data_IF_263633763344
#
_entry.id   IF_263633763344
#
_cell.length_a   1.000
_cell.length_b   1.000
_cell.length_c   1.000
_cell.angle_alpha   90.00
_cell.angle_beta   90.00
_cell.angle_gamma   90.00
#
_symmetry.space_group_name_H-M   'P 1'
#
loop_
_entity.id
_entity.type
_entity.pdbx_description
1 polymer ?
#
# COMPACT_ATOMS: atom_id res chain seq x y z
N UNK A 1 -6.91 -25.36 13.20
CA UNK A 1 -7.48 -24.39 13.15
C UNK A 1 -8.08 -23.38 12.24
N UNK A 2 -9.06 -23.23 10.85
CA UNK A 2 -8.73 -21.80 9.86
C UNK A 2 -8.47 -20.65 10.57
N UNK A 3 -6.71 -20.57 9.85
CA UNK A 3 -6.66 -18.87 9.75
C UNK A 3 -7.47 -18.31 9.41
N UNK A 4 -8.27 -17.34 9.78
CA UNK A 4 -8.46 -16.20 9.40
C UNK A 4 -8.59 -15.21 8.34
N UNK A 5 -9.48 -15.31 7.09
CA UNK A 5 -8.69 -14.87 5.93
C UNK A 5 -8.64 -13.44 6.36
N UNK A 6 -7.04 -12.89 5.51
CA UNK A 6 -6.97 -11.83 5.71
C UNK A 6 -6.58 -10.95 5.23
N UNK A 7 -7.92 -10.18 4.76
CA UNK A 7 -8.22 -8.95 4.44
C UNK A 7 -7.53 -7.58 4.43
N UNK A 8 -6.60 -8.20 5.52
CA UNK A 8 -6.15 -6.88 6.44
C UNK A 8 -4.49 -6.00 5.80
N UNK A 9 -4.31 -6.73 4.61
CA UNK A 9 -3.35 -5.97 3.75
C UNK A 9 -3.47 -4.61 3.39
N UNK A 10 -4.99 -4.11 2.71
CA UNK A 10 -5.33 -3.12 2.21
C UNK A 10 -5.18 -2.23 3.06
N UNK A 11 -6.27 -2.13 3.92
CA UNK A 11 -6.08 -1.67 5.16
C UNK A 11 -4.76 -1.10 5.92
N UNK A 12 -3.72 -2.21 5.75
CA UNK A 12 -2.38 -1.55 6.42
C UNK A 12 -1.48 -0.52 5.47
N UNK A 13 -1.83 -0.96 4.00
CA UNK A 13 -1.39 0.40 2.96
C UNK A 13 -1.36 1.33 3.36
N UNK A 14 -3.05 1.51 3.90
CA UNK A 14 -4.14 3.03 3.70
C UNK A 14 -3.30 3.30 5.17
N UNK A 15 -2.85 2.58 6.09
CA UNK A 15 -2.75 3.11 7.13
C UNK A 15 -1.23 3.84 7.34
N UNK A 16 -0.38 2.77 6.62
CA UNK A 16 0.80 3.50 6.06
C UNK A 16 1.06 4.50 5.61
N UNK A 17 0.01 4.81 3.96
CA UNK A 17 0.64 6.13 3.33
C UNK A 17 0.05 6.93 4.30
N UNK A 18 -1.05 6.70 4.77
CA UNK A 18 -1.90 8.17 6.03
C UNK A 18 -0.50 8.80 6.85
N UNK A 19 0.12 7.24 7.71
CA UNK A 19 1.13 8.12 8.70
C UNK A 19 2.18 8.62 7.81
N UNK A 20 2.97 8.21 6.72
CA UNK A 20 3.62 8.48 5.77
C UNK A 20 3.27 10.22 5.81
N UNK A 21 1.99 10.32 4.63
CA UNK A 21 1.67 12.08 4.50
C UNK A 21 2.03 12.28 5.43
N UNK A 22 0.92 12.24 7.04
CA UNK A 22 1.28 13.32 7.65
C UNK A 22 2.66 13.10 8.66
N UNK A 23 3.57 12.65 8.19
CA UNK A 23 5.08 12.48 8.47
C UNK A 23 5.40 13.73 7.67
N UNK A 24 5.33 13.78 6.39
CA UNK A 24 5.81 14.74 5.60
C UNK A 24 5.18 16.42 5.59
N UNK A 25 3.74 15.98 5.44
CA UNK A 25 2.93 17.36 4.82
C UNK A 25 2.80 18.16 5.91
N UNK A 26 3.25 19.12 6.82
CA UNK A 26 2.76 19.78 7.99
C UNK A 26 3.21 21.55 7.40
N UNK A 27 2.37 22.10 8.15
CA UNK A 27 1.83 23.36 7.63
C UNK A 27 2.05 24.20 9.34
N UNK A 28 2.19 25.58 9.40
CA UNK A 28 2.34 26.04 10.55
C UNK A 28 0.97 26.48 10.80
N UNK A 29 0.50 26.28 12.15
CA UNK A 29 -0.47 26.66 12.99
C UNK A 29 -0.40 28.47 13.23
N UNK A 30 -1.59 28.44 13.95
CA UNK A 30 -1.60 30.29 14.28
C UNK A 30 -1.00 30.62 15.12
N UNK A 31 -0.07 29.79 15.43
CA UNK A 31 1.10 30.32 16.56
C UNK A 31 2.27 29.99 16.03
N UNK A 32 2.75 29.55 14.65
CA UNK A 32 3.78 29.12 13.89
C UNK A 32 4.37 27.52 14.00
N UNK A 33 3.65 26.76 14.81
CA UNK A 33 3.95 25.63 15.27
C UNK A 33 3.75 24.41 13.89
N UNK A 34 4.38 23.99 13.48
CA UNK A 34 4.84 22.83 12.30
C UNK A 34 3.37 21.79 12.95
N UNK A 35 2.47 21.57 11.99
CA UNK A 35 1.54 20.73 12.28
C UNK A 35 1.14 19.72 11.38
N UNK A 36 0.80 18.66 11.57
CA UNK A 36 0.58 17.70 10.53
C UNK A 36 -0.85 18.03 9.69
N UNK A 37 -0.90 18.12 8.56
CA UNK A 37 -2.43 18.67 7.71
C UNK A 37 -3.22 17.23 8.33
N UNK A 38 -4.46 17.26 8.64
CA UNK A 38 -5.05 15.88 8.73
C UNK A 38 -5.74 15.59 6.95
N UNK A 39 -5.51 13.77 7.37
CA UNK A 39 -5.50 12.64 6.52
C UNK A 39 -6.85 12.13 6.43
N UNK A 40 -7.91 12.17 5.51
CA UNK A 40 -8.37 10.81 5.93
C UNK A 40 -8.68 10.18 4.53
N UNK A 41 -9.29 9.04 4.71
CA UNK A 41 -9.44 8.11 3.66
C UNK A 41 -11.08 8.20 3.19
N UNK A 42 -10.96 8.77 1.89
CA UNK A 42 -12.61 8.79 1.04
C UNK A 42 -13.18 7.19 0.93
N UNK A 43 -14.47 7.30 1.50
CA UNK A 43 -15.04 5.50 0.88
C UNK A 43 -15.38 5.79 0.09
N UNK A 44 -15.59 5.24 -1.06
CA UNK A 44 -16.31 5.31 -2.73
C UNK A 44 -17.81 5.89 -2.13
N UNK A 45 -18.91 4.73 -1.26
CA UNK A 45 -19.95 5.47 -0.90
C UNK A 45 -20.47 6.33 -0.30
N UNK A 46 -19.75 7.05 0.30
CA UNK A 46 -19.72 8.03 0.71
C UNK A 46 -19.83 9.41 0.46
N UNK A 47 -20.81 9.94 0.57
CA UNK A 47 -20.80 11.53 0.54
C UNK A 47 -20.09 12.48 1.04
N UNK A 48 -18.74 12.68 0.54
CA UNK A 48 -17.46 13.65 1.21
C UNK A 48 -17.59 14.30 0.90
N UNK A 49 -17.79 14.88 2.85
CA UNK A 49 -17.94 16.47 2.91
C UNK A 49 -16.63 16.89 3.33
N UNK A 50 -15.60 17.56 2.80
CA UNK A 50 -14.89 18.24 3.57
C UNK A 50 -14.85 19.57 4.93
N UNK A 51 -15.22 19.13 5.90
CA UNK A 51 -15.66 19.55 7.19
C UNK A 51 -14.26 20.84 7.73
N UNK A 52 -12.79 20.62 6.86
CA UNK A 52 -11.84 21.48 8.10
C UNK A 52 -11.12 21.36 6.17
N UNK A 53 -10.20 22.75 6.65
CA UNK A 53 -9.22 22.95 5.47
C UNK A 53 -7.79 23.26 6.32
N UNK A 54 -6.86 23.23 5.95
CA UNK A 54 -6.41 22.43 4.55
C UNK A 54 -6.79 20.87 4.77
N UNK A 55 -6.92 20.59 4.57
CA UNK A 55 -6.92 18.78 4.22
C UNK A 55 -6.39 18.01 3.49
N UNK A 56 -6.21 16.73 3.27
CA UNK A 56 -5.56 15.51 2.32
C UNK A 56 -6.56 14.31 2.81
N UNK A 57 -7.13 14.10 1.41
CA UNK A 57 -7.84 12.68 1.19
C UNK A 57 -7.01 11.56 0.31
N UNK A 58 -6.96 10.86 0.73
CA UNK A 58 -6.66 9.24 -0.02
C UNK A 58 -7.70 8.94 -0.31
N UNK A 59 -7.31 8.01 -1.63
CA UNK A 59 -9.06 7.29 -2.23
C UNK A 59 -8.00 6.12 -3.25
N UNK A 60 -8.86 5.41 -2.61
CA UNK A 60 -7.67 3.58 -3.37
C UNK A 60 -9.13 3.58 -4.46
N UNK A 61 -8.42 4.04 -5.57
CA UNK A 61 -9.10 3.45 -6.70
C UNK A 61 -9.86 2.56 -7.07
N UNK A 62 -8.50 1.67 -7.22
CA UNK A 62 -8.69 0.25 -7.65
C UNK A 62 -7.48 -0.34 -7.62
N UNK A 63 -7.38 -2.09 -7.54
CA UNK A 63 -6.17 -2.66 -7.23
C UNK A 63 -6.51 -4.05 -8.38
N UNK A 64 -4.90 -4.19 -8.62
CA UNK A 64 -4.84 -4.81 -10.06
C UNK A 64 -4.09 -6.19 -9.52
N UNK A 65 -3.90 -7.19 -9.78
CA UNK A 65 -2.92 -8.86 -9.61
C UNK A 65 -2.19 -8.44 -10.62
N UNK A 66 -0.79 -8.47 -10.08
CA UNK A 66 0.64 -8.33 -11.21
C UNK A 66 0.38 -10.05 -11.82
N UNK A 67 0.10 -10.06 -12.93
CA UNK A 67 0.72 -11.35 -13.45
C UNK A 67 1.73 -11.44 -14.14
N UNK A 68 2.68 -10.19 -14.08
CA UNK A 68 3.63 -10.64 -14.74
C UNK A 68 4.99 -11.05 -13.44
N UNK A 69 4.13 -10.63 -12.36
CA UNK A 69 5.11 -10.86 -11.40
C UNK A 69 4.57 -12.33 -10.69
N UNK A 70 3.93 -12.30 -10.95
CA UNK A 70 2.86 -13.87 -10.33
C UNK A 70 3.61 -14.87 -10.59
N UNK A 71 4.37 -15.83 -9.73
CA UNK A 71 4.87 -16.80 -9.75
C UNK A 71 3.79 -18.09 -9.52
N UNK A 72 3.28 -19.17 -9.74
CA UNK A 72 2.32 -19.86 -8.70
C UNK A 72 3.18 -21.18 -8.40
N UNK A 73 4.13 -21.07 -7.51
CA UNK A 73 5.30 -21.75 -6.47
C UNK A 73 4.96 -21.78 -5.23
N UNK A 74 5.18 -23.07 -4.78
CA UNK A 74 5.15 -23.19 -3.56
C UNK A 74 6.83 -22.93 -3.00
N UNK A 75 6.99 -22.61 -1.53
CA UNK A 75 8.44 -22.01 -1.50
C UNK A 75 8.51 -22.66 0.20
N UNK A 76 9.58 -23.73 -0.04
CA UNK A 76 10.07 -24.84 1.22
C UNK A 76 10.81 -23.46 2.46
N UNK A 77 9.72 -23.31 3.67
CA UNK A 77 9.98 -22.05 4.19
C UNK A 77 10.77 -23.24 5.93
N UNK A 78 10.56 -24.52 6.14
CA UNK A 78 10.54 -25.06 7.10
C UNK A 78 11.35 -26.72 6.47
N UNK A 79 12.37 -26.56 6.85
CA UNK A 79 12.85 -28.30 6.37
C UNK A 79 12.81 -29.13 7.79
N UNK A 80 12.05 -30.23 8.63
CA UNK A 80 11.95 -31.08 9.58
C UNK A 80 13.03 -32.30 9.50
N UNK A 81 13.68 -32.31 9.61
CA UNK A 81 15.03 -34.00 8.77
C UNK A 81 14.20 -34.84 9.92
N UNK A 82 14.41 -34.59 10.67
CA UNK A 82 14.20 -35.29 12.07
C UNK A 82 12.29 -36.44 11.66
N UNK A 83 11.59 -35.01 11.73
CA UNK A 83 10.52 -35.97 11.21
C UNK A 83 9.72 -36.42 9.40
N UNK A 84 11.19 -35.92 8.51
CA UNK A 84 10.98 -36.14 7.27
C UNK A 84 9.74 -35.28 6.81
N UNK A 85 9.43 -34.32 7.41
CA UNK A 85 8.77 -32.93 7.02
C UNK A 85 8.76 -31.93 6.34
N UNK A 86 8.41 -31.42 5.15
CA UNK A 86 8.63 -29.81 4.82
C UNK A 86 7.42 -29.26 4.96
N UNK A 87 7.60 -27.46 5.19
CA UNK A 87 6.61 -26.87 5.39
C UNK A 87 6.57 -26.10 3.99
N UNK A 88 5.76 -26.18 3.27
CA UNK A 88 5.50 -25.52 2.06
C UNK A 88 4.67 -24.27 1.99
N UNK A 89 4.78 -22.97 1.89
CA UNK A 89 4.09 -21.81 2.01
C UNK A 89 3.54 -21.46 0.61
N UNK A 90 2.93 -21.08 0.12
CA UNK A 90 2.36 -20.26 -0.91
C UNK A 90 3.56 -19.39 -1.61
N UNK A 91 3.66 -18.73 -2.64
CA UNK A 91 4.29 -17.51 -3.05
C UNK A 91 3.45 -15.95 -2.91
N UNK A 92 3.70 -15.00 -2.37
CA UNK A 92 3.14 -14.04 -2.14
C UNK A 92 2.80 -13.61 -3.52
N UNK A 93 1.00 -13.33 -3.40
CA UNK A 93 0.31 -12.57 -4.71
C UNK A 93 0.78 -11.11 -4.81
N UNK A 94 1.82 -10.71 -5.89
CA UNK A 94 1.97 -9.61 -6.06
C UNK A 94 0.38 -8.73 -6.67
N UNK A 95 0.71 -7.24 -6.20
CA UNK A 95 -0.74 -6.38 -6.21
C UNK A 95 0.10 -4.89 -6.58
N UNK A 96 -0.37 -4.72 -7.46
CA UNK A 96 -0.52 -3.37 -7.75
C UNK A 96 -1.72 -2.58 -7.23
N UNK A 97 -1.73 -1.20 -6.34
CA UNK A 97 -2.74 -0.74 -5.61
C UNK A 97 -2.79 0.93 -6.26
N UNK A 98 -4.15 1.41 -6.89
CA UNK A 98 -3.35 2.45 -7.25
C UNK A 98 -4.56 3.78 -6.59
N UNK A 99 -3.86 4.58 -6.18
CA UNK A 99 -4.58 5.43 -5.27
C UNK A 99 -4.02 6.65 -5.53
N UNK A 100 -5.48 7.56 -5.21
CA UNK A 100 -5.64 9.15 -5.51
C UNK A 100 -5.08 9.92 -4.18
N UNK A 101 -4.68 10.81 -4.42
CA UNK A 101 -3.94 11.64 -2.82
C UNK A 101 -4.62 13.27 -3.58
N UNK A 102 -5.62 13.36 -3.17
CA UNK A 102 -6.34 14.84 -2.96
C UNK A 102 -5.61 16.26 -1.81
N UNK A 103 -5.61 16.87 -2.72
CA UNK A 103 -5.02 18.01 -1.33
C UNK A 103 -5.69 19.32 -1.85
N UNK A 104 -7.13 19.40 -0.69
CA UNK A 104 -7.81 20.31 -0.33
C UNK A 104 -7.59 21.78 0.61
N UNK A 105 -7.24 22.62 -0.29
CA UNK A 105 -7.45 23.91 0.79
C UNK A 105 -8.38 25.41 0.24
N UNK A 106 -8.77 26.38 1.53
CA UNK A 106 -9.18 27.62 1.07
C UNK A 106 -8.23 28.58 0.32
N UNK A 107 -7.12 28.36 0.95
CA UNK A 107 -5.88 29.50 0.22
C UNK A 107 -5.00 28.83 -0.20
N UNK A 108 -5.05 29.76 -1.66
CA UNK A 108 -3.65 29.29 -2.25
C UNK A 108 -2.38 29.17 -1.81
N UNK A 109 -1.98 30.02 -1.08
CA UNK A 109 -1.06 29.99 -0.34
C UNK A 109 -0.41 28.16 0.71
N UNK A 110 -1.44 28.22 1.18
CA UNK A 110 -1.50 26.75 1.89
C UNK A 110 -1.45 25.52 0.51
N UNK A 111 -2.32 25.84 -0.53
CA UNK A 111 -2.19 24.41 -1.50
C UNK A 111 -0.92 24.19 -2.39
N UNK A 112 -0.18 25.71 -2.60
CA UNK A 112 1.07 25.26 -3.27
C UNK A 112 2.28 24.93 -2.26
N UNK A 113 1.77 25.71 -0.83
CA UNK A 113 2.27 24.48 0.27
C UNK A 113 2.92 23.44 0.89
N UNK A 114 1.68 22.99 0.38
CA UNK A 114 1.22 21.49 0.68
C UNK A 114 2.03 20.62 -0.42
N UNK A 115 1.60 21.13 -1.25
CA UNK A 115 1.83 20.63 -2.65
C UNK A 115 3.78 20.38 -3.14
N UNK A 116 3.95 21.73 -3.09
CA UNK A 116 6.22 22.29 -2.89
C UNK A 116 6.12 21.07 -1.87
N UNK A 117 5.70 20.93 -0.68
CA UNK A 117 6.33 20.23 0.66
C UNK A 117 6.37 18.88 -0.26
N UNK A 118 5.57 18.41 -0.66
CA UNK A 118 5.13 16.85 -1.15
C UNK A 118 6.21 16.31 -2.14
N UNK A 119 6.34 17.28 -3.41
CA UNK A 119 6.59 17.29 -4.64
C UNK A 119 8.41 17.34 -4.26
N UNK A 120 8.75 18.38 -3.41
CA UNK A 120 10.02 18.46 -2.86
C UNK A 120 10.79 17.35 -1.86
N UNK A 121 9.82 16.71 -1.67
CA UNK A 121 10.38 15.67 -1.25
C UNK A 121 10.27 14.34 -1.73
N UNK A 122 9.60 14.25 -2.73
CA UNK A 122 10.12 13.21 -3.83
C UNK A 122 10.24 13.34 -5.41
N UNK A 123 11.34 14.11 -5.52
CA UNK A 123 12.02 14.73 -6.85
C UNK A 123 11.95 13.52 -7.85
N UNK A 124 12.05 12.18 -7.80
CA UNK A 124 12.08 11.05 -8.37
C UNK A 124 10.92 10.63 -9.00
N UNK A 125 10.02 11.45 -8.13
CA UNK A 125 8.29 10.97 -8.50
C UNK A 125 8.06 9.66 -7.47
N UNK A 126 8.74 8.98 -7.42
CA UNK A 126 8.50 7.57 -6.10
C UNK A 126 9.30 7.63 -4.64
N UNK A 127 9.05 6.48 -4.13
CA UNK A 127 9.43 6.69 -2.63
C UNK A 127 9.14 5.06 -2.28
N UNK A 128 9.62 4.54 -0.67
CA UNK A 128 9.62 3.44 -0.16
C UNK A 128 8.54 3.61 1.28
N UNK A 129 7.67 2.95 1.00
CA UNK A 129 6.46 3.12 1.73
C UNK A 129 6.64 1.59 2.63
N UNK A 130 7.53 2.01 3.93
CA UNK A 130 7.31 0.90 5.14
C UNK A 130 5.83 0.70 5.68
N UNK A 131 5.69 -0.74 5.15
CA UNK A 131 4.29 -1.18 5.41
C UNK A 131 4.54 -2.49 5.91
N UNK A 132 3.78 -2.41 7.44
CA UNK A 132 3.67 -3.44 8.64
C UNK A 132 2.89 -4.72 7.51
N UNK A 133 3.69 -6.02 8.09
CA UNK A 133 3.09 -7.54 7.53
C UNK A 133 2.52 -7.66 8.72
N UNK A 134 1.61 -8.47 8.35
CA UNK A 134 0.93 -9.46 9.05
C UNK A 134 1.74 -9.66 10.76
N UNK A 135 3.04 -10.33 10.77
CA UNK A 135 3.62 -10.68 11.65
C UNK A 135 3.97 -9.61 12.11
N UNK A 136 4.44 -8.37 12.18
CA UNK A 136 4.30 -6.95 12.59
C UNK A 136 6.00 -6.55 11.70
N UNK A 137 6.54 -6.88 10.69
CA UNK A 137 7.52 -7.10 10.40
C UNK A 137 7.45 -5.62 9.60
N UNK A 138 8.37 -4.85 9.08
CA UNK A 138 8.42 -4.00 8.18
C UNK A 138 8.88 -4.32 6.73
N UNK A 139 7.95 -4.38 5.77
CA UNK A 139 8.42 -4.20 4.70
C UNK A 139 8.23 -2.78 3.36
N UNK A 140 8.96 -2.80 2.57
CA UNK A 140 9.22 -1.46 1.77
C UNK A 140 8.37 -2.58 0.44
N UNK A 141 7.64 -1.57 0.14
CA UNK A 141 6.76 -1.74 -1.24
C UNK A 141 6.73 0.02 -1.43
N UNK A 142 7.36 0.05 -3.01
CA UNK A 142 7.40 0.54 -4.14
C UNK A 142 6.24 1.73 -4.44
N UNK A 143 6.36 3.09 -4.30
CA UNK A 143 5.50 3.92 -4.45
C UNK A 143 5.74 4.45 -5.84
N UNK A 144 4.69 4.62 -7.03
CA UNK A 144 5.56 5.66 -7.91
C UNK A 144 3.95 6.44 -8.44
N UNK A 145 4.71 7.38 -8.38
CA UNK A 145 3.75 8.71 -8.88
C UNK A 145 3.04 8.22 -10.72
N UNK A 146 2.08 8.42 -10.98
CA UNK A 146 1.70 7.60 -12.67
C UNK A 146 1.08 9.03 -13.28
N UNK A 147 0.27 9.95 -13.00
CA UNK A 147 -0.05 10.90 -13.35
C UNK A 147 0.77 12.32 -12.64
N UNK A 148 0.84 13.71 -13.61
CA UNK A 148 1.18 14.94 -13.42
C UNK A 148 0.04 15.03 -12.49
N UNK A 149 0.76 16.18 -11.36
CA UNK A 149 0.17 17.32 -10.90
C UNK A 149 -1.19 17.65 -11.46
N UNK A 150 -2.50 17.31 -10.96
CA UNK A 150 -3.60 18.02 -11.85
C UNK A 150 -4.66 18.78 -10.91
N UNK A 151 -4.74 20.27 -10.90
CA UNK A 151 -5.85 20.89 -10.54
C UNK A 151 -6.83 20.70 -11.01
N UNK A 152 -7.54 21.16 -9.83
CA UNK A 152 -9.20 21.27 -10.22
C UNK A 152 -9.79 22.43 -9.34
N UNK A 153 -9.92 23.85 -9.19
CA UNK A 153 -10.21 24.47 -8.56
C UNK A 153 -12.07 24.56 -8.51
N UNK A 154 -12.26 24.59 -7.52
CA UNK A 154 -14.07 24.85 -7.18
C UNK A 154 -14.74 26.06 -6.80
N UNK A 155 -15.25 26.94 -7.38
CA UNK A 155 -15.74 28.18 -7.30
C UNK A 155 -17.21 27.55 -6.33
N UNK A 156 -17.54 27.52 -5.27
CA UNK A 156 -18.64 26.96 -4.70
C UNK A 156 -19.15 28.32 -3.39
N UNK A 157 -20.32 29.20 -4.38
CA UNK A 157 -21.16 30.21 -3.42
C UNK A 157 -20.39 31.71 -3.14
N UNK A 158 -19.58 31.94 -3.50
CA UNK A 158 -17.88 32.48 -3.00
C UNK A 158 -17.03 32.42 -2.53
N UNK A 159 -16.98 30.96 -2.30
CA UNK A 159 -16.13 30.01 -1.59
C UNK A 159 -14.75 29.70 -2.63
N UNK A 160 -13.78 29.70 -2.91
CA UNK A 160 -13.23 29.30 -3.62
C UNK A 160 -12.22 28.28 -3.05
N UNK A 161 -12.16 27.03 -3.25
CA UNK A 161 -11.78 25.95 -3.12
C UNK A 161 -10.71 25.81 -3.38
N UNK A 162 -9.42 25.63 -3.64
CA UNK A 162 -8.10 24.87 -4.46
C UNK A 162 -8.07 23.43 -4.23
N UNK A 163 -8.23 22.51 -5.43
CA UNK A 163 -7.84 21.12 -5.30
C UNK A 163 -6.69 21.33 -5.99
N UNK A 164 -6.21 19.91 -5.73
CA UNK A 164 -4.91 19.48 -6.92
C UNK A 164 -4.89 17.89 -6.53
N UNK A 165 -5.09 16.96 -7.33
CA UNK A 165 -4.88 15.55 -7.80
C UNK A 165 -3.28 14.95 -8.24
N UNK A 166 -3.19 14.08 -7.41
CA UNK A 166 -1.69 12.95 -7.99
C UNK A 166 -2.52 11.57 -7.50
N UNK A 167 -2.04 10.98 -8.58
CA UNK A 167 -2.09 9.36 -8.62
C UNK A 167 -1.16 8.64 -8.39
N UNK A 168 -0.95 7.15 -7.75
CA UNK A 168 -0.04 6.70 -6.98
C UNK A 168 -0.17 5.43 -7.54
N UNK A 169 1.01 4.73 -7.88
CA UNK A 169 0.72 2.96 -8.06
C UNK A 169 1.44 2.89 -6.69
N UNK A 170 1.20 1.59 -6.43
CA UNK A 170 1.64 1.13 -4.46
C UNK A 170 1.88 -0.33 -5.04
N UNK A 171 2.99 -0.81 -5.25
CA UNK A 171 3.45 -2.35 -4.93
C UNK A 171 3.30 -3.09 -3.84
N UNK A 172 2.40 -4.16 -3.82
CA UNK A 172 2.56 -5.18 -2.77
C UNK A 172 2.68 -6.39 -2.95
N UNK A 173 3.03 -7.21 -1.87
CA UNK A 173 2.91 -8.91 -2.28
C UNK A 173 1.96 -9.10 -1.14
N UNK A 174 0.82 -10.02 -1.17
CA UNK A 174 -0.23 -10.19 -0.12
C UNK A 174 0.24 -11.81 -0.24
N UNK A 175 0.48 -12.17 0.45
CA UNK A 175 0.32 -13.25 1.30
C UNK A 175 -0.74 -14.43 1.63
N UNK A 176 -1.19 -14.62 0.77
CA UNK A 176 -2.10 -15.99 0.98
C UNK A 176 -0.88 -17.38 1.58
N UNK A 177 -1.07 -17.25 3.44
CA UNK A 177 0.02 -18.22 3.58
C UNK A 177 -1.15 -19.57 4.09
N UNK A 178 -1.12 -20.48 2.87
CA UNK A 178 -1.81 -21.41 3.21
C UNK A 178 -0.09 -22.40 3.68
N UNK A 179 -0.27 -22.69 4.61
CA UNK A 179 0.96 -23.95 5.03
C UNK A 179 0.47 -25.23 4.44
N UNK A 180 1.00 -25.79 4.03
CA UNK A 180 0.81 -27.47 3.74
C UNK A 180 1.92 -27.90 4.07
N UNK A 181 1.67 -29.38 4.88
CA UNK A 181 2.84 -30.07 5.26
C UNK A 181 3.11 -31.40 4.33
N UNK A 182 4.11 -31.33 3.44
CA UNK A 182 4.57 -32.60 2.73
C UNK A 182 5.65 -33.40 3.32
N UNK A 183 5.54 -34.38 2.53
CA UNK A 183 6.67 -35.20 3.28
C UNK A 183 7.99 -35.03 2.41
N UNK A 184 9.34 -35.18 3.07
CA UNK A 184 10.32 -35.36 1.90
C UNK A 184 10.46 -36.72 1.49
N UNK A 185 10.80 -37.28 0.13
CA UNK A 185 10.92 -38.60 -0.31
C UNK A 185 12.49 -39.09 0.18
N UNK A 186 12.88 -39.24 0.99
CA UNK A 186 14.24 -39.93 1.08
C UNK A 186 14.94 -41.11 0.43
N UNK A 187 13.64 -41.97 -0.04
CA UNK A 187 14.53 -43.09 -1.02
C UNK A 187 13.42 -42.98 -2.42
N UNK A 188 13.95 -42.53 -3.49
CA UNK A 188 13.61 -43.36 -4.36
C UNK A 188 13.78 -44.81 -4.44
N UNK A 189 12.85 -46.07 -5.00
CA UNK A 189 13.14 -47.05 -4.85
C UNK A 189 13.54 -47.38 -6.17
N UNK A 190 14.65 -48.21 -6.09
CA UNK A 190 14.82 -48.60 -7.55
C UNK A 190 14.60 -49.78 -8.08
N UNK A 191 14.30 -49.32 -9.89
CA UNK A 191 13.09 -50.15 -10.27
C UNK A 191 13.60 -51.29 -10.55
N UNK A 192 12.66 -52.36 -9.94
CA UNK A 192 13.24 -54.03 -10.40
C UNK A 192 13.30 -54.22 -11.28
N UNK A 193 14.79 -54.33 -11.27
CA UNK A 193 15.05 -55.19 -12.65
C UNK A 193 14.68 -56.31 -12.73
N UNK A 194 13.27 -56.65 -13.11
CA UNK A 194 12.62 -58.14 -13.69
C UNK A 194 13.72 -58.93 -14.63
N UNK A 195 14.55 -59.61 -13.93
CA UNK A 195 14.94 -60.32 -14.79
C UNK A 195 14.79 -61.21 -15.80
N UNK A 196 14.40 -61.05 -16.74
CA UNK A 196 13.90 -62.01 -17.82
C UNK A 196 14.96 -63.09 -18.19
#
# INVERSE_FOLDING_TARGET
MPVASQSVWFEQVDTALINYIKGIVKLPDSKGVLTPVPVKIRKPDEDFKIEEYPCITLYNLYSVRDEVRYFPDTVVVERDLVNNKLIEENSAIPYSLFYQIDFWARQQSQMNDMTRIWLGHHPDRCFNLPVKDLSGNDRDSFVLMTDDLKKSDFLLKNDRTFHSILTYRVWVEIDERIRTEGYLITEIPEPETTKM
#
